data_IF_248457719930
#
_entry.id   IF_248457719930
#
_cell.length_a   1.000
_cell.length_b   1.000
_cell.length_c   1.000
_cell.angle_alpha   90.00
_cell.angle_beta   90.00
_cell.angle_gamma   90.00
#
_symmetry.space_group_name_H-M   'P 1'
#
loop_
_entity.id
_entity.type
_entity.pdbx_description
1 polymer ?
#
# COMPACT_ATOMS: atom_id res chain seq x y z
N UNK A 1 3.62 47.00 43.57
CA UNK A 1 2.72 46.36 42.64
C UNK A 1 3.56 45.39 41.76
N UNK A 2 3.46 44.12 41.85
CA UNK A 2 4.34 42.84 41.47
C UNK A 2 4.89 42.35 40.08
N UNK A 3 6.12 42.61 40.09
CA UNK A 3 7.02 42.21 38.80
C UNK A 3 6.33 40.78 38.72
N UNK A 4 5.98 40.40 37.54
CA UNK A 4 6.07 39.10 37.16
C UNK A 4 6.18 38.91 36.13
N UNK A 5 7.50 38.31 35.73
CA UNK A 5 8.09 37.63 34.23
C UNK A 5 7.30 36.73 34.09
N UNK A 6 6.91 36.73 32.44
CA UNK A 6 6.56 35.59 31.76
C UNK A 6 7.00 35.17 30.53
N UNK A 7 8.27 34.69 30.43
CA UNK A 7 8.79 34.01 29.59
C UNK A 7 8.41 32.22 29.73
N UNK A 8 7.93 31.78 28.43
CA UNK A 8 7.28 30.93 28.42
C UNK A 8 7.10 30.57 27.13
N UNK A 9 8.15 30.00 26.07
CA UNK A 9 8.47 28.84 25.63
C UNK A 9 6.79 28.15 24.98
N UNK A 10 7.08 28.26 23.60
CA UNK A 10 6.53 27.90 22.31
C UNK A 10 7.56 27.81 21.22
N UNK A 11 8.88 27.15 21.14
CA UNK A 11 9.37 27.48 20.21
C UNK A 11 9.47 25.69 20.07
N UNK A 12 8.20 25.16 19.85
CA UNK A 12 8.49 23.83 18.94
C UNK A 12 7.25 23.28 18.20
N UNK A 13 7.42 24.05 16.81
CA UNK A 13 6.78 23.56 15.59
C UNK A 13 7.55 23.41 14.68
N UNK A 14 8.44 22.65 15.07
CA UNK A 14 9.15 22.03 13.75
C UNK A 14 8.13 20.88 13.08
N UNK A 15 7.62 21.05 12.11
CA UNK A 15 6.71 20.60 11.40
C UNK A 15 7.45 19.56 10.55
N UNK A 16 7.84 18.81 11.11
CA UNK A 16 8.50 17.45 10.60
C UNK A 16 7.37 16.81 9.21
N UNK A 17 7.20 17.88 8.07
CA UNK A 17 6.71 17.24 7.10
C UNK A 17 7.77 16.33 6.97
N UNK A 18 7.94 15.19 7.14
CA UNK A 18 8.66 13.80 6.87
C UNK A 18 7.70 13.54 5.20
N UNK A 19 8.48 14.37 4.15
CA UNK A 19 8.49 13.94 3.08
C UNK A 19 8.34 12.44 3.19
N UNK A 20 7.34 11.41 2.71
CA UNK A 20 7.43 10.05 2.74
C UNK A 20 7.60 10.18 0.97
N UNK A 21 8.90 9.87 0.76
CA UNK A 21 9.50 9.61 -0.13
C UNK A 21 8.78 8.32 -0.68
N UNK A 22 8.03 8.91 -1.92
CA UNK A 22 7.84 7.42 -2.87
C UNK A 22 8.86 6.81 -3.64
N UNK A 23 9.02 5.40 -2.59
CA UNK A 23 10.18 4.16 -3.11
C UNK A 23 9.62 3.79 -4.13
N UNK A 24 11.14 3.78 -5.57
CA UNK A 24 11.42 3.05 -6.40
C UNK A 24 10.84 1.90 -6.14
N UNK A 25 10.29 1.41 -7.40
CA UNK A 25 9.84 -0.26 -7.58
C UNK A 25 10.95 -1.05 -7.62
N UNK A 26 10.73 -2.18 -7.15
CA UNK A 26 12.37 -2.91 -6.89
C UNK A 26 12.46 -3.73 -8.30
N UNK A 27 13.70 -4.05 -8.26
CA UNK A 27 14.61 -4.20 -9.48
C UNK A 27 14.15 -5.40 -10.10
N UNK A 28 13.07 -6.38 -9.82
CA UNK A 28 12.48 -7.67 -10.42
C UNK A 28 11.26 -7.66 -10.17
N UNK A 29 10.52 -6.43 -10.06
CA UNK A 29 9.30 -6.26 -10.14
C UNK A 29 8.45 -6.56 -11.52
N UNK A 30 7.63 -7.29 -11.78
CA UNK A 30 7.37 -7.08 -13.22
C UNK A 30 6.90 -5.88 -14.11
N UNK A 31 7.50 -5.61 -15.18
CA UNK A 31 7.12 -4.85 -15.97
C UNK A 31 5.98 -4.17 -15.48
N UNK A 32 4.60 -5.17 -15.85
CA UNK A 32 3.54 -4.38 -15.87
C UNK A 32 3.09 -3.83 -14.65
N UNK A 33 3.44 -4.61 -13.66
CA UNK A 33 3.29 -4.07 -12.37
C UNK A 33 3.77 -2.46 -11.78
N UNK A 34 5.03 -1.91 -12.56
CA UNK A 34 5.81 -1.58 -12.43
C UNK A 34 5.30 -0.09 -13.37
N UNK A 35 4.50 -0.69 -14.52
CA UNK A 35 3.62 0.55 -15.55
C UNK A 35 2.70 0.77 -14.92
N UNK A 36 1.64 -0.17 -14.11
CA UNK A 36 0.66 0.41 -12.78
C UNK A 36 0.91 1.46 -11.73
N UNK A 37 1.96 1.23 -11.26
CA UNK A 37 2.99 2.10 -10.60
C UNK A 37 2.88 3.55 -11.10
N UNK A 38 3.55 3.63 -12.09
CA UNK A 38 3.74 4.76 -12.98
C UNK A 38 2.71 5.29 -13.76
N UNK A 39 1.45 4.85 -13.95
CA UNK A 39 0.42 5.57 -15.19
C UNK A 39 -0.18 5.74 -13.85
N UNK A 40 -0.63 5.51 -12.57
CA UNK A 40 -1.40 5.72 -11.24
C UNK A 40 -0.70 7.39 -11.18
N UNK A 41 -1.64 8.45 -11.80
CA UNK A 41 -1.30 9.42 -11.44
C UNK A 41 -2.31 10.17 -10.45
N UNK A 42 -3.34 9.10 -10.14
CA UNK A 42 -4.47 9.68 -8.97
C UNK A 42 -3.88 9.36 -7.83
N UNK A 43 -2.83 8.26 -7.22
CA UNK A 43 -2.52 7.98 -6.64
C UNK A 43 -3.52 7.25 -5.72
N UNK A 44 -3.89 6.37 -5.95
CA UNK A 44 -5.18 5.73 -5.51
C UNK A 44 -4.21 3.79 -5.19
N UNK A 45 -3.24 3.65 -6.13
CA UNK A 45 -2.06 2.58 -5.54
C UNK A 45 -1.18 2.90 -4.08
N UNK A 46 -1.57 2.48 -3.06
CA UNK A 46 -1.02 2.85 -2.05
C UNK A 46 0.16 2.05 -1.98
N UNK A 47 -0.42 0.66 -1.75
CA UNK A 47 0.97 -0.49 -1.44
C UNK A 47 1.09 -1.32 -2.73
N UNK A 48 2.43 -1.92 -2.88
CA UNK A 48 1.91 -3.37 -3.82
C UNK A 48 2.57 -4.22 -2.97
N UNK A 49 1.82 -5.41 -2.35
CA UNK A 49 2.75 -6.60 -1.43
C UNK A 49 2.71 -7.75 -2.82
N UNK A 50 3.73 -8.74 -2.21
CA UNK A 50 4.15 -9.63 -2.33
C UNK A 50 3.64 -11.11 -2.08
N UNK A 51 3.17 -11.79 -2.62
CA UNK A 51 2.93 -13.28 -1.68
C UNK A 51 3.29 -14.64 -2.90
N UNK A 52 3.95 -15.99 -1.94
CA UNK A 52 4.57 -16.55 -2.94
C UNK A 52 3.40 -17.71 -2.52
N UNK A 53 2.53 -18.33 -3.76
CA UNK A 53 1.24 -19.42 -3.83
C UNK A 53 2.13 -20.27 -4.65
N UNK A 54 2.20 -21.69 -3.93
CA UNK A 54 2.57 -22.91 -5.09
C UNK A 54 3.71 -22.60 -6.17
N UNK A 55 5.00 -21.96 -5.39
CA UNK A 55 6.52 -21.54 -6.29
C UNK A 55 6.14 -20.20 -6.85
N UNK A 56 4.56 -19.78 -7.40
CA UNK A 56 4.52 -18.68 -8.26
C UNK A 56 4.17 -16.94 -7.10
N UNK A 57 4.69 -15.91 -7.94
CA UNK A 57 4.79 -14.95 -6.78
C UNK A 57 3.13 -14.44 -6.93
N UNK A 58 2.72 -13.77 -6.21
CA UNK A 58 1.13 -13.11 -6.52
C UNK A 58 1.39 -11.84 -5.71
N UNK A 59 0.65 -10.66 -6.80
CA UNK A 59 0.91 -9.02 -5.96
C UNK A 59 -0.40 -8.69 -6.01
N UNK A 60 -0.42 -8.47 -4.33
CA UNK A 60 -1.90 -7.43 -3.93
C UNK A 60 -1.08 -6.00 -4.59
N UNK A 61 -2.49 -5.72 -5.37
CA UNK A 61 -2.26 -4.18 -5.20
C UNK A 61 -3.76 -3.47 -4.38
N UNK A 62 -2.70 -2.71 -3.33
CA UNK A 62 -3.59 -2.57 -2.59
C UNK A 62 -4.33 -0.59 -2.97
N UNK A 63 -5.27 -0.03 -2.89
CA UNK A 63 -5.88 1.06 -3.05
C UNK A 63 -6.55 1.53 -1.90
N UNK A 64 -6.22 0.93 -0.91
CA UNK A 64 -7.70 0.75 0.51
C UNK A 64 -9.09 0.83 -0.07
N UNK A 65 -9.32 0.19 -1.13
CA UNK A 65 -10.62 0.60 -1.91
C UNK A 65 -11.58 -0.72 -0.74
N UNK A 66 -11.18 -1.49 -0.20
CA UNK A 66 -11.85 -2.28 0.54
C UNK A 66 -12.06 -1.80 2.07
N UNK A 67 -11.70 -0.41 2.58
CA UNK A 67 -12.15 0.42 3.18
C UNK A 67 -13.20 0.92 3.10
N UNK A 68 -13.66 1.00 1.79
CA UNK A 68 -14.95 1.85 1.45
C UNK A 68 -15.64 1.45 0.57
N UNK A 69 -15.87 -0.11 0.31
CA UNK A 69 -16.18 -1.32 -0.21
C UNK A 69 -16.20 -1.19 -1.44
N UNK A 70 -14.73 -0.89 -1.60
CA UNK A 70 -14.29 -1.60 -3.16
C UNK A 70 -13.99 -2.60 -3.57
N UNK A 71 -13.30 -2.65 -4.48
CA UNK A 71 -12.36 -3.94 -4.95
C UNK A 71 -11.30 -4.26 -5.21
N UNK A 72 -10.13 -4.73 -4.68
CA UNK A 72 -8.50 -4.39 -5.01
C UNK A 72 -8.32 -6.11 -5.06
N UNK A 73 -7.40 -6.32 -6.28
CA UNK A 73 -7.04 -7.05 -6.69
C UNK A 73 -5.57 -8.18 -6.87
N UNK A 74 -5.60 -9.19 -6.69
CA UNK A 74 -4.40 -9.97 -6.91
C UNK A 74 -4.06 -10.84 -8.39
N UNK A 75 -2.93 -10.22 -8.30
CA UNK A 75 -2.19 -10.88 -9.96
C UNK A 75 -1.12 -11.07 -9.54
N UNK A 76 -1.07 -12.51 -10.75
CA UNK A 76 0.27 -13.11 -11.03
C UNK A 76 1.42 -12.18 -11.53
N UNK A 77 2.67 -12.96 -11.74
CA UNK A 77 3.96 -12.41 -12.41
C UNK A 77 3.77 -12.32 -14.20
N UNK A 78 2.33 -12.40 -14.77
CA UNK A 78 2.16 -11.95 -15.76
C UNK A 78 0.81 -11.03 -15.86
N UNK A 79 0.40 -10.69 -14.80
CA UNK A 79 -0.53 -9.21 -14.30
C UNK A 79 -2.27 -10.19 -14.27
N UNK A 80 -2.27 -11.38 -14.64
CA UNK A 80 -3.51 -12.05 -14.58
C UNK A 80 -3.75 -11.95 -13.27
N UNK A 81 -5.17 -11.13 -12.98
CA UNK A 81 -5.72 -11.57 -11.77
C UNK A 81 -6.44 -13.12 -11.64
N UNK A 82 -5.72 -13.17 -10.27
CA UNK A 82 -5.98 -14.63 -10.05
C UNK A 82 -7.15 -14.90 -8.71
N UNK A 83 -6.76 -13.74 -8.20
CA UNK A 83 -8.10 -13.31 -6.77
C UNK A 83 -8.13 -11.87 -6.78
N UNK A 84 -9.58 -11.45 -5.92
CA UNK A 84 -9.70 -10.06 -5.17
C UNK A 84 -10.15 -10.20 -3.63
N UNK A 85 -9.89 -9.10 -3.16
CA UNK A 85 -9.97 -8.79 -1.65
C UNK A 85 -11.08 -7.59 -1.78
N UNK A 86 -12.26 -7.82 -0.83
CA UNK A 86 -13.56 -6.74 -1.24
C UNK A 86 -13.88 -6.42 0.24
N UNK A 87 -14.67 -5.38 0.55
CA UNK A 87 -14.79 -4.79 1.59
C UNK A 87 -16.56 -5.54 1.67
N UNK A 88 -17.47 -5.10 1.05
CA UNK A 88 -18.87 -5.84 1.67
C UNK A 88 -19.31 -7.05 0.77
N UNK A 89 -18.42 -7.96 -0.13
CA UNK A 89 -18.74 -8.96 -0.50
C UNK A 89 -18.38 -10.21 -0.21
N UNK A 90 -18.89 -11.47 0.11
CA UNK A 90 -18.42 -12.43 0.12
C UNK A 90 -17.04 -13.09 -0.41
N UNK A 91 -15.85 -13.26 0.08
CA UNK A 91 -14.84 -13.42 0.55
C UNK A 91 -14.62 -14.38 -0.61
N UNK A 92 -14.01 -14.31 -1.90
CA UNK A 92 -14.26 -15.57 -3.10
C UNK A 92 -13.20 -16.78 -2.62
N UNK A 93 -13.54 -17.73 -2.82
CA UNK A 93 -12.64 -19.12 -2.71
C UNK A 93 -11.21 -18.97 -2.66
N UNK A 94 -10.86 -18.15 -3.75
CA UNK A 94 -9.19 -18.12 -4.02
C UNK A 94 -8.50 -17.51 -3.16
N UNK A 95 -9.24 -16.50 -1.88
CA UNK A 95 -8.59 -16.31 -0.57
C UNK A 95 -7.76 -17.12 0.17
N UNK A 96 -8.47 -18.30 0.49
CA UNK A 96 -8.47 -19.22 1.08
C UNK A 96 -6.90 -20.07 0.81
N UNK A 97 -5.71 -19.71 -0.42
CA UNK A 97 -4.47 -19.23 -1.10
C UNK A 97 -3.88 -18.87 -0.47
N UNK A 98 -4.16 -18.05 0.51
CA UNK A 98 -3.42 -16.77 0.95
C UNK A 98 -3.61 -16.76 2.58
N UNK A 99 -2.58 -16.26 2.90
CA UNK A 99 -1.99 -16.18 4.51
C UNK A 99 -2.10 -14.85 4.59
N UNK A 100 -2.71 -13.92 5.84
CA UNK A 100 -2.74 -12.75 6.00
C UNK A 100 -1.26 -11.88 6.06
N UNK A 101 -0.55 -13.00 7.29
CA UNK A 101 0.61 -12.22 7.30
C UNK A 101 1.48 -12.52 6.52
N UNK A 102 1.76 -13.30 5.34
CA UNK A 102 2.88 -14.04 4.80
C UNK A 102 3.02 -12.62 3.39
N UNK A 103 1.93 -11.62 3.56
CA UNK A 103 2.37 -10.76 2.46
C UNK A 103 3.77 -9.64 2.89
N UNK A 104 4.84 -9.23 2.02
CA UNK A 104 5.58 -8.27 2.20
C UNK A 104 5.27 -7.14 1.25
N UNK A 105 5.44 -6.18 1.82
CA UNK A 105 4.89 -5.09 1.06
C UNK A 105 6.83 -4.49 0.15
N UNK A 106 6.81 -4.57 -1.17
CA UNK A 106 7.82 -4.54 -1.94
C UNK A 106 7.86 -2.60 -2.30
N UNK A 107 6.72 -1.82 -2.15
CA UNK A 107 6.54 -0.78 -3.20
C UNK A 107 5.29 -0.08 -2.00
N UNK A 108 5.46 1.25 -1.53
CA UNK A 108 4.56 2.06 -1.19
C UNK A 108 5.17 3.17 -1.72
N UNK A 109 3.38 4.19 -1.49
CA UNK A 109 3.84 5.80 -1.94
C UNK A 109 3.98 6.48 -0.64
#
# INVERSE_FOLDING_TARGET
MKKIALLLLIATAAIQQGCECEHDPEPNMPECITAQIWQDKSGIIKTISVQTVNGQRHYWINTDAQNSDGIEYIVDENCTQVCYICGECAAPDCLNNYTYTDWVTIWQR
#
